data_IF_119686279140
#
_entry.id   IF_119686279140
#
_cell.length_a   1.000
_cell.length_b   1.000
_cell.length_c   1.000
_cell.angle_alpha   90.00
_cell.angle_beta   90.00
_cell.angle_gamma   90.00
#
_symmetry.space_group_name_H-M   'P 1'
#
loop_
_entity.id
_entity.type
_entity.pdbx_description
1 polymer ?
#
# COMPACT_ATOMS: atom_id res chain seq x y z
N UNK A 1 -19.14 -6.99 -28.60
CA UNK A 1 -20.15 -7.48 -27.76
C UNK A 1 -20.07 -6.82 -26.64
N UNK A 2 -21.60 -6.84 -26.26
CA UNK A 2 -21.59 -5.71 -24.99
C UNK A 2 -22.55 -6.37 -24.29
N UNK A 3 -22.13 -6.60 -22.97
CA UNK A 3 -23.06 -7.60 -21.69
C UNK A 3 -23.57 -6.08 -20.77
N UNK A 4 -24.46 -6.04 -20.86
CA UNK A 4 -25.71 -5.15 -19.48
C UNK A 4 -25.05 -5.70 -18.27
N UNK A 5 -25.61 -6.47 -17.77
CA UNK A 5 -24.89 -7.65 -16.57
C UNK A 5 -23.64 -8.29 -16.12
N UNK A 6 -22.99 -8.47 -15.44
CA UNK A 6 -21.99 -9.39 -15.20
C UNK A 6 -22.40 -10.05 -13.93
N UNK A 7 -22.23 -11.28 -14.09
CA UNK A 7 -22.54 -12.02 -12.27
C UNK A 7 -20.99 -12.58 -12.33
N UNK A 8 -20.68 -12.10 -10.96
CA UNK A 8 -19.90 -12.99 -10.19
C UNK A 8 -20.27 -13.36 -8.94
N UNK A 9 -18.92 -14.54 -8.56
CA UNK A 9 -18.31 -14.78 -6.76
C UNK A 9 -18.43 -13.61 -6.18
N UNK A 10 -18.42 -13.49 -5.09
CA UNK A 10 -18.22 -12.24 -4.16
C UNK A 10 -16.67 -12.76 -3.56
N UNK A 11 -15.93 -12.03 -4.13
CA UNK A 11 -14.08 -11.91 -3.32
C UNK A 11 -14.13 -10.64 -2.86
N UNK A 12 -12.94 -10.36 -2.18
CA UNK A 12 -12.66 -8.97 -1.25
C UNK A 12 -11.47 -8.39 -2.17
N UNK A 13 -10.91 -9.43 -3.61
CA UNK A 13 -9.83 -9.27 -5.07
C UNK A 13 -11.02 -8.77 -5.68
N UNK A 14 -11.61 -8.12 -6.60
CA UNK A 14 -12.26 -8.28 -7.34
C UNK A 14 -12.15 -7.38 -8.17
N UNK A 15 -10.69 -6.96 -8.77
CA UNK A 15 -9.79 -6.21 -9.88
C UNK A 15 -10.69 -6.38 -11.03
N UNK A 16 -10.64 -7.56 -11.44
CA UNK A 16 -11.50 -8.02 -12.38
C UNK A 16 -12.51 -7.59 -13.28
N UNK A 17 -13.40 -7.44 -12.09
CA UNK A 17 -14.70 -6.54 -12.63
C UNK A 17 -14.95 -5.29 -12.56
N UNK A 18 -13.71 -4.50 -12.35
CA UNK A 18 -13.44 -3.46 -13.13
C UNK A 18 -12.98 -3.07 -14.64
N UNK A 19 -12.53 -4.26 -14.78
CA UNK A 19 -12.00 -4.28 -16.43
C UNK A 19 -13.16 -4.95 -17.16
N UNK A 20 -14.14 -5.85 -16.65
CA UNK A 20 -15.25 -6.09 -17.37
C UNK A 20 -16.39 -5.35 -17.51
N UNK A 21 -16.31 -4.38 -16.50
CA UNK A 21 -17.41 -3.08 -16.68
C UNK A 21 -17.04 -2.70 -17.95
N UNK A 22 -15.65 -1.95 -17.57
CA UNK A 22 -15.34 -1.21 -18.65
C UNK A 22 -14.99 -1.74 -19.90
N UNK A 23 -14.62 -3.04 -20.40
CA UNK A 23 -14.70 -3.77 -21.62
C UNK A 23 -16.03 -4.04 -22.10
N UNK A 24 -16.97 -4.18 -21.57
CA UNK A 24 -18.27 -5.02 -21.89
C UNK A 24 -19.54 -3.56 -21.58
N UNK A 25 -19.12 -2.60 -20.92
CA UNK A 25 -19.98 -1.60 -20.80
C UNK A 25 -21.36 -2.19 -20.18
N UNK A 26 -21.29 -3.03 -18.96
CA UNK A 26 -21.97 -3.36 -18.02
C UNK A 26 -22.30 -2.08 -17.29
N UNK A 27 -23.85 -2.21 -16.76
CA UNK A 27 -24.61 -0.99 -15.87
C UNK A 27 -24.74 -2.21 -14.68
N UNK A 28 -24.78 -3.41 -14.62
CA UNK A 28 -25.69 -3.91 -13.23
C UNK A 28 -24.49 -5.66 -12.94
N UNK A 29 -23.82 -5.52 -11.87
CA UNK A 29 -23.16 -6.74 -11.38
C UNK A 29 -24.12 -6.68 -9.84
N UNK A 30 -23.84 -8.64 -10.72
CA UNK A 30 -24.72 -9.22 -8.98
C UNK A 30 -23.30 -10.37 -8.42
N UNK A 31 -23.24 -9.72 -7.41
CA UNK A 31 -22.68 -10.56 -6.73
C UNK A 31 -23.20 -12.10 -5.99
N UNK A 32 -22.56 -13.44 -6.53
CA UNK A 32 -23.45 -14.27 -5.40
C UNK A 32 -22.50 -14.31 -4.30
N UNK A 33 -23.04 -14.79 -3.23
CA UNK A 33 -22.67 -14.57 -1.97
C UNK A 33 -23.10 -15.55 -0.78
N UNK A 34 -22.17 -16.65 -0.09
CA UNK A 34 -22.18 -17.51 0.39
C UNK A 34 -23.11 -16.30 1.64
N UNK A 35 -24.17 -17.25 2.31
CA UNK A 35 -25.10 -17.29 3.90
C UNK A 35 -23.96 -16.54 4.99
N UNK A 36 -22.84 -17.70 5.25
CA UNK A 36 -21.89 -17.11 6.02
C UNK A 36 -21.33 -15.91 6.32
N UNK A 37 -21.08 -14.99 4.83
CA UNK A 37 -20.58 -14.07 4.33
C UNK A 37 -21.34 -12.59 4.43
N UNK A 38 -22.90 -13.19 4.75
CA UNK A 38 -23.72 -12.12 4.42
C UNK A 38 -23.81 -10.86 5.66
N UNK A 39 -23.16 -11.22 6.40
CA UNK A 39 -22.72 -9.49 7.19
C UNK A 39 -21.94 -8.58 6.45
N UNK A 40 -20.88 -9.33 5.73
CA UNK A 40 -20.38 -8.20 5.09
C UNK A 40 -20.92 -7.44 4.11
N UNK A 41 -22.15 -7.59 3.29
CA UNK A 41 -22.93 -6.99 2.25
C UNK A 41 -23.28 -5.72 2.74
N UNK A 42 -23.91 -4.95 3.63
CA UNK A 42 -24.17 -3.75 4.36
C UNK A 42 -22.49 -2.86 4.81
N UNK A 43 -21.89 -3.48 5.10
CA UNK A 43 -20.65 -2.93 4.85
C UNK A 43 -19.95 -2.53 3.26
N UNK A 44 -19.55 -3.76 2.67
CA UNK A 44 -19.10 -3.48 1.35
C UNK A 44 -20.46 -2.86 0.47
N UNK A 45 -21.79 -2.94 0.27
CA UNK A 45 -22.47 -2.38 -0.50
C UNK A 45 -22.24 -0.81 -0.66
N UNK A 46 -21.52 0.05 0.89
CA UNK A 46 -21.20 1.54 0.04
C UNK A 46 -20.08 1.88 0.04
N UNK A 47 -19.13 0.84 0.01
CA UNK A 47 -17.90 0.58 -0.01
C UNK A 47 -18.14 0.59 -2.01
N UNK A 48 -18.95 -1.03 -2.49
CA UNK A 48 -18.46 -1.02 -3.64
C UNK A 48 -19.67 0.04 -4.34
N UNK A 49 -20.07 1.05 -3.96
CA UNK A 49 -21.57 2.00 -4.53
C UNK A 49 -19.91 2.99 -4.77
N UNK A 50 -19.30 3.24 -3.96
CA UNK A 50 -18.08 4.45 -4.36
C UNK A 50 -17.00 3.93 -5.63
N UNK A 51 -16.90 2.44 -5.56
CA UNK A 51 -15.76 2.29 -6.73
C UNK A 51 -16.49 2.12 -8.14
N UNK A 52 -17.88 0.99 -7.98
CA UNK A 52 -18.68 1.15 -9.08
C UNK A 52 -19.64 1.84 -9.73
N UNK A 53 -19.13 3.54 -9.65
CA UNK A 53 -19.77 4.76 -9.84
C UNK A 53 -21.04 4.81 -10.89
N UNK A 54 -21.87 4.80 -10.25
CA UNK A 54 -23.25 4.82 -11.20
C UNK A 54 -23.66 3.70 -11.59
N UNK A 55 -22.70 1.95 -11.59
CA UNK A 55 -23.57 1.03 -11.72
C UNK A 55 -24.49 0.50 -10.71
N UNK A 56 -25.56 -0.42 -11.07
CA UNK A 56 -26.40 -1.31 -10.25
C UNK A 56 -25.63 -2.32 -9.51
N UNK A 57 -25.32 -2.12 -8.15
CA UNK A 57 -25.14 -3.58 -7.38
C UNK A 57 -25.77 -4.33 -6.79
N UNK A 58 -26.14 -5.35 -7.16
CA UNK A 58 -26.73 -6.37 -6.41
C UNK A 58 -26.30 -7.99 -5.65
N UNK A 59 -26.67 -8.04 -4.76
CA UNK A 59 -26.41 -9.34 -4.04
C UNK A 59 -27.14 -10.59 -3.89
N UNK A 60 -26.99 -11.95 -4.76
CA UNK A 60 -27.47 -13.23 -4.76
C UNK A 60 -27.22 -13.83 -3.57
N UNK A 61 -27.83 -13.93 -2.06
CA UNK A 61 -27.02 -15.01 -1.02
C UNK A 61 -28.04 -16.39 -1.54
N UNK A 62 -26.86 -17.48 -1.58
CA UNK A 62 -27.12 -18.59 -1.41
C UNK A 62 -26.64 -18.73 -0.22
N UNK A 63 -27.21 -20.65 0.16
CA UNK A 63 -26.54 -21.33 1.19
C UNK A 63 -26.10 -22.35 0.79
N UNK A 64 -24.62 -22.24 1.36
CA UNK A 64 -23.13 -23.75 1.28
C UNK A 64 -23.32 -23.48 -0.78
N UNK A 65 -23.34 -22.41 -1.26
CA UNK A 65 -23.43 -22.41 -2.95
C UNK A 65 -24.02 -23.64 -3.60
N UNK A 66 -25.23 -23.94 -3.29
CA UNK A 66 -26.23 -25.37 -3.79
C UNK A 66 -26.11 -25.25 -5.37
N UNK A 67 -26.14 -26.08 -5.83
CA UNK A 67 -25.80 -26.25 -7.31
C UNK A 67 -26.97 -25.72 -8.00
N UNK A 68 -28.30 -25.99 -7.12
CA UNK A 68 -29.86 -25.57 -7.47
C UNK A 68 -29.57 -23.91 -7.37
N UNK A 69 -29.41 -23.57 -6.42
CA UNK A 69 -29.11 -22.17 -6.01
C UNK A 69 -28.33 -21.27 -7.14
N UNK A 70 -26.95 -21.60 -7.28
CA UNK A 70 -26.32 -21.23 -8.35
C UNK A 70 -27.06 -21.04 -9.85
N UNK A 71 -27.70 -22.19 -10.44
CA UNK A 71 -28.34 -22.19 -11.38
C UNK A 71 -29.76 -21.78 -11.59
N UNK A 72 -30.47 -21.44 -10.34
CA UNK A 72 -31.22 -20.71 -10.69
C UNK A 72 -31.21 -19.25 -10.85
N UNK A 73 -30.11 -19.07 -10.14
CA UNK A 73 -29.33 -17.19 -10.40
C UNK A 73 -28.83 -17.12 -12.07
N UNK A 74 -28.48 -18.04 -12.31
CA UNK A 74 -27.55 -18.33 -14.04
C UNK A 74 -29.00 -18.36 -15.01
N UNK A 75 -30.16 -19.02 -15.12
CA UNK A 75 -31.21 -18.71 -15.40
C UNK A 75 -31.92 -17.92 -15.75
N UNK A 76 -31.91 -16.78 -14.42
CA UNK A 76 -33.00 -15.78 -14.44
C UNK A 76 -31.88 -14.51 -14.94
N UNK A 77 -30.96 -15.05 -15.47
CA UNK A 77 -29.57 -13.91 -15.82
C UNK A 77 -29.06 -13.94 -16.90
N UNK A 78 -29.84 -15.10 -17.82
CA UNK A 78 -29.45 -15.76 -18.66
C UNK A 78 -28.71 -15.30 -19.97
N UNK A 79 -28.56 -13.82 -19.77
CA UNK A 79 -27.99 -12.90 -20.73
C UNK A 79 -26.54 -12.01 -20.17
N UNK A 80 -26.45 -12.51 -19.11
CA UNK A 80 -25.48 -12.38 -18.26
C UNK A 80 -24.08 -12.58 -18.16
N UNK A 81 -22.77 -12.25 -18.77
CA UNK A 81 -21.72 -12.28 -18.69
C UNK A 81 -21.30 -13.22 -17.31
N UNK A 82 -20.45 -14.41 -17.17
CA UNK A 82 -20.17 -15.02 -15.64
C UNK A 82 -18.59 -14.67 -15.94
N UNK A 83 -18.34 -14.25 -15.04
CA UNK A 83 -17.26 -14.18 -14.08
C UNK A 83 -16.84 -14.99 -13.35
N UNK A 84 -15.57 -15.41 -14.01
CA UNK A 84 -14.89 -16.66 -13.23
C UNK A 84 -13.49 -16.62 -12.27
N UNK A 85 -12.99 -15.30 -12.64
CA UNK A 85 -11.98 -14.60 -11.74
C UNK A 85 -11.58 -15.14 -10.27
N UNK A 86 -12.20 -14.69 -9.50
CA UNK A 86 -12.77 -14.39 -8.44
C UNK A 86 -13.61 -15.26 -7.40
N UNK A 87 -12.90 -15.39 -6.53
CA UNK A 87 -13.36 -16.58 -5.27
C UNK A 87 -13.04 -17.38 -5.20
N UNK A 88 -14.08 -18.89 -4.76
CA UNK A 88 -13.50 -20.48 -5.13
C UNK A 88 -13.79 -20.89 -6.11
N UNK A 89 -12.30 -21.48 -5.98
CA UNK A 89 -12.17 -22.23 -7.10
C UNK A 89 -12.96 -23.27 -7.46
N UNK A 90 -13.72 -24.12 -6.82
CA UNK A 90 -14.72 -25.12 -6.69
C UNK A 90 -16.14 -24.42 -7.71
N UNK A 91 -16.33 -23.30 -6.49
CA UNK A 91 -17.45 -22.18 -7.50
C UNK A 91 -17.29 -21.99 -8.76
N UNK A 92 -16.22 -21.67 -9.16
CA UNK A 92 -15.87 -21.04 -10.21
C UNK A 92 -16.18 -22.11 -11.23
N UNK A 93 -15.52 -23.53 -10.65
CA UNK A 93 -15.85 -24.48 -11.75
C UNK A 93 -17.27 -24.79 -11.91
N UNK A 94 -18.42 -24.86 -10.78
CA UNK A 94 -19.64 -25.12 -11.03
C UNK A 94 -20.41 -24.01 -11.51
N UNK A 95 -19.71 -22.44 -11.94
CA UNK A 95 -20.12 -21.65 -12.01
C UNK A 95 -19.66 -22.06 -14.09
N UNK A 96 -19.17 -22.32 -14.01
CA UNK A 96 -18.15 -22.97 -15.79
C UNK A 96 -19.44 -23.92 -16.13
N UNK A 97 -19.63 -25.15 -15.42
CA UNK A 97 -20.34 -25.94 -16.18
C UNK A 97 -22.01 -25.73 -16.37
N UNK A 98 -22.41 -24.66 -15.58
CA UNK A 98 -23.94 -24.37 -15.73
C UNK A 98 -23.89 -23.14 -16.80
N UNK A 99 -22.70 -22.35 -16.59
CA UNK A 99 -22.88 -21.77 -17.77
C UNK A 99 -22.75 -22.34 -19.34
N UNK A 100 -21.95 -22.88 -19.38
CA UNK A 100 -22.24 -24.38 -20.48
C UNK A 100 -23.24 -24.76 -21.20
N UNK A 101 -24.14 -25.49 -19.81
CA UNK A 101 -25.13 -25.86 -19.73
C UNK A 101 -26.40 -25.38 -20.27
N UNK A 102 -26.52 -24.03 -19.68
CA UNK A 102 -27.24 -23.22 -20.23
C UNK A 102 -26.84 -22.11 -21.10
N UNK A 103 -25.59 -22.29 -22.26
CA UNK A 103 -25.06 -21.70 -23.30
C UNK A 103 -24.71 -20.22 -23.12
N UNK A 104 -24.55 -19.98 -22.29
CA UNK A 104 -24.04 -18.37 -21.35
C UNK A 104 -22.75 -18.32 -21.82
N UNK A 105 -22.33 -16.96 -21.72
CA UNK A 105 -20.48 -16.70 -22.24
C UNK A 105 -20.47 -16.88 -20.30
N UNK A 106 -19.03 -17.52 -20.47
CA UNK A 106 -18.11 -17.37 -19.26
C UNK A 106 -17.10 -16.73 -19.58
N UNK A 107 -15.93 -16.17 -18.73
CA UNK A 107 -14.72 -15.35 -18.67
C UNK A 107 -14.08 -15.51 -17.49
N UNK A 108 -12.75 -15.66 -17.64
CA UNK A 108 -11.54 -16.12 -16.99
C UNK A 108 -10.17 -15.01 -16.93
N UNK A 109 -9.81 -14.28 -16.30
CA UNK A 109 -9.24 -12.85 -16.35
C UNK A 109 -7.95 -13.47 -15.58
N UNK A 110 -6.69 -13.39 -16.66
CA UNK A 110 -5.51 -13.11 -16.04
C UNK A 110 -4.67 -12.26 -16.37
N UNK A 111 -4.25 -11.47 -15.40
CA UNK A 111 -3.75 -9.69 -14.94
C UNK A 111 -2.43 -10.22 -15.35
N UNK A 112 -1.97 -11.63 -14.79
CA UNK A 112 -0.40 -10.99 -14.78
C UNK A 112 -0.22 -11.70 -16.42
N UNK A 113 -0.89 -12.87 -17.02
CA UNK A 113 0.01 -13.20 -18.13
C UNK A 113 -0.90 -12.09 -19.17
N UNK A 114 -1.66 -11.27 -19.12
CA UNK A 114 -2.68 -10.56 -19.55
C UNK A 114 -3.28 -11.04 -21.03
N UNK A 115 -3.93 -12.26 -20.26
CA UNK A 115 -5.22 -12.71 -21.03
C UNK A 115 -6.58 -12.92 -20.59
N UNK A 116 -7.32 -13.31 -21.38
CA UNK A 116 -8.41 -13.35 -21.55
C UNK A 116 -8.73 -15.38 -21.77
N UNK A 117 -9.59 -15.46 -21.32
CA UNK A 117 -10.11 -16.86 -21.56
C UNK A 117 -12.01 -16.87 -21.51
N UNK A 118 -12.15 -16.99 -22.84
CA UNK A 118 -13.78 -16.63 -23.09
C UNK A 118 -14.25 -17.99 -23.43
N UNK A 119 -15.14 -18.52 -22.54
CA UNK A 119 -16.23 -20.10 -22.79
C UNK A 119 -17.16 -19.84 -23.36
N UNK A 120 -17.97 -20.59 -23.92
CA UNK A 120 -18.96 -20.99 -24.70
C UNK A 120 -18.99 -22.05 -24.97
N UNK A 121 -18.98 -22.31 -27.03
CA UNK A 121 -19.22 -23.24 -27.26
C UNK A 121 -17.34 -24.01 -27.01
N UNK A 122 -16.68 -23.83 -27.31
CA UNK A 122 -15.47 -23.79 -27.03
C UNK A 122 -14.61 -22.40 -26.08
N UNK A 123 -13.66 -23.16 -25.66
CA UNK A 123 -12.66 -22.27 -24.63
C UNK A 123 -11.51 -21.27 -26.38
N UNK A 124 -11.19 -19.61 -25.82
CA UNK A 124 -10.74 -18.87 -26.65
C UNK A 124 -10.28 -18.23 -25.92
N UNK A 125 -8.67 -18.34 -26.16
CA UNK A 125 -7.93 -17.27 -25.48
C UNK A 125 -7.30 -16.05 -25.99
N UNK A 126 -7.51 -15.28 -25.45
CA UNK A 126 -7.27 -13.73 -25.69
C UNK A 126 -6.10 -12.94 -25.71
N UNK A 127 -5.59 -12.17 -26.31
CA UNK A 127 -4.34 -11.24 -25.29
C UNK A 127 -5.04 -9.58 -25.30
N UNK A 128 -5.16 -9.35 -24.22
CA UNK A 128 -5.64 -8.47 -23.93
C UNK A 128 -5.10 -7.21 -23.13
N UNK A 129 -4.98 -5.92 -23.86
CA UNK A 129 -4.67 -4.92 -22.52
C UNK A 129 -5.52 -4.66 -21.79
N UNK A 130 -4.59 -4.53 -20.32
CA UNK A 130 -5.85 -4.59 -19.51
C UNK A 130 -5.72 -3.45 -19.06
N UNK A 131 -6.74 -2.74 -18.12
CA UNK A 131 -7.27 -1.19 -17.72
C UNK A 131 -5.89 -1.73 -16.19
N UNK A 132 -5.13 -0.77 -15.98
CA UNK A 132 -4.77 -0.39 -14.64
C UNK A 132 -5.49 0.01 -13.26
N UNK A 133 -5.48 -0.66 -12.69
CA UNK A 133 -6.39 -0.75 -10.98
C UNK A 133 -5.56 0.32 -10.85
N UNK A 134 -6.46 2.13 -10.11
CA UNK A 134 -5.83 2.69 -9.14
C UNK A 134 -5.47 2.04 -8.01
N UNK A 135 -4.72 2.68 -7.19
CA UNK A 135 -4.52 2.40 -5.42
C UNK A 135 -5.55 2.26 -4.86
N UNK A 136 -6.22 3.49 -5.19
CA UNK A 136 -7.92 4.03 -4.46
C UNK A 136 -8.91 2.84 -4.84
N UNK A 137 -8.82 2.48 -6.02
CA UNK A 137 -9.69 1.17 -6.34
C UNK A 137 -9.33 0.14 -5.29
N UNK A 138 -8.19 -0.30 -5.44
CA UNK A 138 -7.58 -1.65 -4.84
C UNK A 138 -7.73 -1.36 -2.84
N UNK A 139 -7.94 -0.32 -3.03
CA UNK A 139 -8.68 0.00 -1.42
C UNK A 139 -9.84 0.02 -1.44
N UNK A 140 -10.89 0.51 -1.93
CA UNK A 140 -12.43 0.24 -1.83
C UNK A 140 -12.71 -1.27 -2.55
N UNK A 141 -11.80 -1.89 -3.03
CA UNK A 141 -12.06 -3.40 -3.54
C UNK A 141 -12.43 -4.32 -2.11
N UNK A 142 -10.95 -4.32 -1.47
CA UNK A 142 -10.43 -4.56 -0.38
C UNK A 142 -10.80 -4.85 0.97
N UNK A 143 -12.21 -3.16 0.86
CA UNK A 143 -13.21 -2.77 1.44
C UNK A 143 -12.48 -1.89 2.74
N UNK A 144 -11.33 -1.75 2.55
CA UNK A 144 -10.11 -0.41 2.98
C UNK A 144 -10.68 0.83 2.82
N UNK A 145 -11.04 1.84 3.63
CA UNK A 145 -10.93 3.47 2.91
C UNK A 145 -9.61 4.18 3.91
N UNK A 146 -8.80 5.17 2.66
CA UNK A 146 -7.72 5.72 3.27
C UNK A 146 -7.86 7.33 4.49
N UNK A 147 -7.95 7.23 5.51
CA UNK A 147 -8.07 8.37 6.02
C UNK A 147 -7.24 9.44 6.04
N UNK A 148 -5.60 9.40 5.68
CA UNK A 148 -4.04 10.19 5.28
C UNK A 148 -3.27 9.42 4.66
N UNK A 149 -2.64 10.30 3.96
CA UNK A 149 -1.24 10.09 3.54
C UNK A 149 -0.29 10.98 3.61
N UNK A 150 0.97 11.08 3.52
CA UNK A 150 2.07 11.85 3.55
C UNK A 150 2.48 11.77 2.14
N UNK A 151 2.29 11.32 0.92
CA UNK A 151 2.66 11.83 -0.44
C UNK A 151 2.96 13.25 -0.78
N UNK A 152 2.13 14.07 -0.42
CA UNK A 152 2.58 15.71 -0.85
C UNK A 152 3.79 16.13 0.12
N UNK A 153 3.55 15.55 1.43
CA UNK A 153 5.45 15.80 1.99
C UNK A 153 6.08 15.23 1.35
N UNK A 154 6.32 14.10 1.07
CA UNK A 154 7.34 13.67 0.32
C UNK A 154 7.95 14.08 -1.14
N UNK A 155 7.23 14.91 -1.24
CA UNK A 155 7.12 15.69 -2.93
C UNK A 155 7.46 17.03 -2.35
N UNK A 156 7.83 17.77 -1.28
CA UNK A 156 8.23 18.98 -0.70
C UNK A 156 9.97 18.64 -0.80
N UNK A 157 10.34 20.00 -1.81
CA UNK A 157 11.72 20.09 -1.80
C UNK A 157 12.46 20.05 -0.75
N UNK A 158 12.33 20.64 0.67
CA UNK A 158 13.17 20.52 1.64
C UNK A 158 13.23 19.49 2.45
N UNK A 159 12.26 18.36 2.30
CA UNK A 159 11.96 17.43 3.33
C UNK A 159 12.95 16.22 2.27
N UNK A 160 12.67 16.65 0.55
CA UNK A 160 13.95 15.46 -0.02
C UNK A 160 15.14 16.06 0.21
N UNK A 161 15.71 17.16 0.50
CA UNK A 161 16.59 17.43 0.38
C UNK A 161 17.75 17.61 1.78
N UNK A 162 16.64 17.21 3.34
CA UNK A 162 16.59 16.96 3.95
C UNK A 162 17.13 15.55 4.52
N UNK A 163 16.47 14.41 3.98
CA UNK A 163 16.18 13.04 3.38
C UNK A 163 17.64 12.66 2.34
N UNK A 164 17.91 13.50 1.82
CA UNK A 164 18.82 12.94 0.70
C UNK A 164 20.56 12.99 1.53
N UNK A 165 20.32 14.36 2.26
CA UNK A 165 21.45 14.94 3.20
C UNK A 165 21.78 13.52 4.40
N UNK A 166 20.19 12.71 5.32
CA UNK A 166 20.76 12.12 5.80
C UNK A 166 20.86 10.84 5.36
N UNK A 167 20.54 10.44 4.06
CA UNK A 167 21.45 9.11 3.47
C UNK A 167 22.97 9.24 3.36
N UNK A 168 23.01 10.61 2.47
CA UNK A 168 24.43 10.73 2.61
C UNK A 168 25.62 10.31 3.48
N UNK A 169 25.12 10.87 4.91
CA UNK A 169 25.90 10.87 5.83
C UNK A 169 24.91 9.95 7.12
N UNK A 170 24.49 8.85 6.58
CA UNK A 170 24.01 7.87 6.93
C UNK A 170 24.53 7.00 8.77
N UNK A 171 26.00 6.95 8.33
CA UNK A 171 26.39 6.69 9.59
C UNK A 171 26.52 7.53 10.66
N UNK A 172 26.68 9.12 10.21
CA UNK A 172 26.54 9.94 11.39
C UNK A 172 25.83 9.89 12.18
N UNK A 173 24.31 10.02 10.89
CA UNK A 173 23.00 9.71 11.58
C UNK A 173 22.71 8.76 12.83
N UNK A 174 23.22 7.57 12.16
CA UNK A 174 22.88 6.29 13.19
C UNK A 174 23.62 6.47 14.55
N UNK A 175 24.88 7.09 14.16
CA UNK A 175 25.36 7.24 15.58
C UNK A 175 25.00 8.64 16.66
N UNK A 176 24.36 9.23 16.02
CA UNK A 176 23.51 10.28 16.52
C UNK A 176 22.20 11.03 16.82
N UNK A 177 21.60 9.74 16.17
CA UNK A 177 19.97 10.50 15.88
C UNK A 177 19.18 9.92 16.96
N UNK A 178 19.98 9.33 18.39
CA UNK A 178 19.20 8.87 19.74
C UNK A 178 19.31 9.93 20.32
N UNK A 179 20.03 11.47 19.70
CA UNK A 179 20.15 12.40 20.79
C UNK A 179 18.85 13.19 20.55
N UNK A 180 18.29 12.80 18.93
CA UNK A 180 17.12 13.97 18.58
C UNK A 180 15.70 13.47 19.73
N UNK A 181 15.78 11.96 20.24
CA UNK A 181 14.64 11.85 21.47
C UNK A 181 15.27 11.74 23.23
N UNK A 182 16.58 12.62 23.32
CA UNK A 182 16.66 12.96 24.46
C UNK A 182 15.87 13.86 25.11
N UNK A 183 15.08 14.27 26.22
CA UNK A 183 14.39 15.02 26.86
C UNK A 183 15.15 15.79 27.30
N UNK A 184 16.12 15.54 28.10
CA UNK A 184 17.20 16.24 28.62
C UNK A 184 17.83 17.87 27.86
N UNK A 185 17.80 17.00 26.09
CA UNK A 185 18.47 18.08 25.26
C UNK A 185 17.33 18.75 24.57
N UNK A 186 16.36 17.92 24.12
CA UNK A 186 15.15 18.74 22.96
C UNK A 186 14.00 18.52 23.79
N UNK A 187 13.84 19.74 24.70
CA UNK A 187 12.70 19.22 25.57
C UNK A 187 11.07 20.06 24.27
N UNK A 188 10.52 19.46 24.24
CA UNK A 188 9.05 19.62 23.29
C UNK A 188 8.33 20.57 23.91
N UNK A 189 7.70 21.56 23.31
CA UNK A 189 6.68 22.09 24.32
C UNK A 189 5.43 21.80 24.08
N UNK A 190 4.52 21.18 24.88
CA UNK A 190 3.05 20.52 24.55
C UNK A 190 2.12 21.42 24.08
N UNK A 191 2.37 22.91 24.59
CA UNK A 191 0.92 23.83 24.31
C UNK A 191 1.71 24.45 23.12
N UNK A 192 2.57 24.33 22.73
CA UNK A 192 3.38 25.13 21.25
C UNK A 192 4.24 23.73 20.43
N UNK A 193 3.30 23.30 19.73
CA UNK A 193 4.00 21.99 19.17
C UNK A 193 5.00 22.24 17.83
N UNK A 194 5.37 23.64 17.63
CA UNK A 194 6.59 24.46 16.90
C UNK A 194 7.71 24.74 17.63
N UNK A 195 7.52 24.17 19.07
CA UNK A 195 8.95 24.97 19.66
C UNK A 195 9.56 24.10 20.10
N UNK A 196 10.54 24.01 20.17
CA UNK A 196 11.61 23.27 21.36
C UNK A 196 12.51 23.67 21.47
N UNK A 197 12.75 23.70 23.01
CA UNK A 197 14.52 24.06 23.81
C UNK A 197 14.92 23.37 23.61
N UNK A 198 16.46 23.72 23.16
CA UNK A 198 17.89 22.40 23.19
C UNK A 198 18.55 23.26 24.20
N UNK A 199 18.83 21.83 25.05
CA UNK A 199 19.67 22.39 26.47
C UNK A 199 21.24 21.74 26.17
N UNK A 200 22.05 22.63 25.88
CA UNK A 200 23.26 22.45 25.11
C UNK A 200 24.20 21.92 26.48
N UNK A 201 23.98 21.86 27.32
CA UNK A 201 25.14 21.64 28.62
C UNK A 201 25.71 20.22 28.73
N UNK A 202 24.78 19.47 28.13
CA UNK A 202 25.23 18.37 28.04
C UNK A 202 25.17 17.15 26.65
N UNK A 203 25.73 18.10 26.06
CA UNK A 203 26.00 17.79 25.06
C UNK A 203 27.26 17.86 24.73
N UNK A 204 28.55 16.98 23.56
CA UNK A 204 29.84 16.85 23.80
C UNK A 204 30.17 17.89 22.58
N UNK A 205 31.63 18.04 22.19
CA UNK A 205 32.00 18.72 21.69
C UNK A 205 31.47 18.83 19.76
N UNK A 206 31.71 17.10 19.67
CA UNK A 206 31.05 16.45 18.25
C UNK A 206 30.00 17.19 18.01
N UNK A 207 28.79 16.17 19.03
CA UNK A 207 27.64 16.96 18.82
C UNK A 207 27.01 18.30 18.71
N UNK A 208 27.86 19.16 19.37
CA UNK A 208 27.36 20.72 19.06
C UNK A 208 27.93 21.28 17.65
N UNK A 209 29.02 20.33 17.19
CA UNK A 209 29.44 21.15 15.98
C UNK A 209 28.39 20.71 14.90
N UNK A 210 27.88 18.83 14.99
CA UNK A 210 26.76 18.34 14.42
C UNK A 210 25.82 19.19 14.49
N UNK A 211 24.82 19.35 15.88
CA UNK A 211 23.97 20.13 15.97
C UNK A 211 23.88 21.79 15.57
N UNK A 212 24.90 22.82 15.84
CA UNK A 212 25.40 24.01 14.63
C UNK A 212 25.07 23.51 13.43
N UNK A 213 25.57 22.94 12.69
CA UNK A 213 25.63 22.60 11.32
C UNK A 213 23.88 22.35 11.00
N UNK A 214 23.27 21.60 11.69
CA UNK A 214 21.79 21.46 11.47
C UNK A 214 21.14 22.37 11.67
N UNK A 215 21.21 23.35 12.44
CA UNK A 215 20.77 24.52 12.55
C UNK A 215 20.83 25.68 11.73
N UNK A 216 22.07 26.08 11.66
CA UNK A 216 22.83 26.50 10.07
C UNK A 216 22.06 26.39 8.98
N UNK A 217 21.68 25.27 8.41
CA UNK A 217 21.18 24.52 7.60
C UNK A 217 19.66 24.51 7.35
N UNK A 218 18.92 24.39 8.36
CA UNK A 218 17.47 24.81 8.76
C UNK A 218 17.41 26.20 8.78
N UNK A 219 17.75 27.26 9.49
CA UNK A 219 18.10 28.21 9.33
C UNK A 219 18.16 29.03 7.45
N UNK A 220 19.12 28.18 6.93
CA UNK A 220 19.48 28.57 5.58
C UNK A 220 18.08 28.23 4.69
N UNK A 221 17.26 27.36 4.42
CA UNK A 221 16.11 26.80 3.87
C UNK A 221 14.74 27.61 4.46
N UNK A 222 14.96 28.45 5.88
CA UNK A 222 13.74 29.14 5.99
C UNK A 222 13.05 28.00 7.06
N UNK A 223 13.52 26.95 7.37
CA UNK A 223 12.65 26.07 8.27
C UNK A 223 12.18 26.50 9.61
N UNK A 224 13.41 27.32 10.33
CA UNK A 224 13.01 27.15 11.88
C UNK A 224 13.69 29.33 11.87
N UNK A 225 13.30 29.39 13.14
CA UNK A 225 13.78 30.50 13.40
C UNK A 225 14.94 30.26 15.48
N UNK A 226 15.24 30.79 15.25
CA UNK A 226 16.04 30.60 16.70
C UNK A 226 16.85 32.19 17.49
N UNK A 227 16.43 31.54 18.56
CA UNK A 227 17.00 32.69 19.52
C UNK A 227 18.17 31.91 20.61
N UNK A 228 19.19 32.62 20.81
CA UNK A 228 20.19 32.22 22.11
C UNK A 228 20.06 32.08 23.37
N UNK A 229 19.75 31.87 24.65
CA UNK A 229 20.54 32.55 25.94
C UNK A 229 21.50 31.58 26.72
N UNK A 230 22.15 32.13 26.92
CA UNK A 230 23.38 31.08 27.02
C UNK A 230 23.63 29.73 26.42
N UNK A 231 22.95 28.82 27.50
CA UNK A 231 23.42 27.32 27.31
C UNK A 231 21.71 26.93 26.73
N UNK A 232 20.80 27.95 26.12
CA UNK A 232 19.31 27.17 25.98
C UNK A 232 19.12 28.08 24.43
N UNK A 233 18.95 26.82 23.72
CA UNK A 233 18.52 27.74 22.01
C UNK A 233 17.04 27.41 22.15
N UNK A 234 16.35 28.35 21.90
CA UNK A 234 14.93 28.22 21.67
C UNK A 234 14.82 28.42 20.29
N UNK A 235 13.73 27.48 19.45
CA UNK A 235 13.75 27.22 18.27
C UNK A 235 12.38 26.94 17.56
N UNK A 236 12.02 27.91 16.62
CA UNK A 236 10.99 27.82 16.66
C UNK A 236 10.92 27.35 14.96
N UNK A 237 9.62 26.19 14.98
CA UNK A 237 9.71 25.41 13.09
C UNK A 237 8.61 26.72 12.54
N UNK A 238 9.48 27.15 11.43
CA UNK A 238 7.82 28.10 10.21
C UNK A 238 7.33 26.82 9.84
N UNK A 239 7.73 25.92 9.43
CA UNK A 239 7.19 24.52 8.91
C UNK A 239 7.00 23.62 9.67
N UNK A 240 5.95 23.38 10.34
CA UNK A 240 5.40 22.44 11.34
C UNK A 240 5.93 20.73 10.99
N UNK A 241 6.13 20.78 9.37
CA UNK A 241 6.21 19.36 8.84
C UNK A 241 7.24 18.98 9.15
N UNK A 242 8.54 19.96 8.49
CA UNK A 242 10.12 19.78 9.20
C UNK A 242 10.15 19.21 10.17
N UNK A 243 9.29 19.52 11.59
CA UNK A 243 9.45 19.01 12.84
C UNK A 243 9.00 17.49 13.11
N UNK A 244 8.04 17.08 12.24
CA UNK A 244 7.67 15.22 11.84
C UNK A 244 8.38 14.78 11.26
N UNK A 245 9.55 15.73 10.13
CA UNK A 245 10.22 14.91 9.48
C UNK A 245 11.86 14.68 10.30
N UNK A 246 12.11 15.73 10.92
CA UNK A 246 13.19 15.51 11.92
C UNK A 246 12.92 14.47 13.40
N UNK A 247 11.98 14.54 13.74
CA UNK A 247 12.14 13.81 15.35
C UNK A 247 10.64 12.71 15.32
N UNK A 248 9.85 12.21 13.89
CA UNK A 248 9.58 10.76 13.73
C UNK A 248 10.34 9.93 13.29
N UNK A 249 10.94 9.25 14.12
CA UNK A 249 12.06 7.88 13.35
C UNK A 249 11.89 7.27 12.11
N UNK A 250 12.33 7.73 11.24
CA UNK A 250 12.13 6.53 9.96
C UNK A 250 12.15 7.36 8.76
N UNK A 251 10.72 8.69 9.03
CA UNK A 251 10.61 9.80 7.69
C UNK A 251 11.48 9.59 6.50
N UNK A 252 12.81 9.73 6.74
CA UNK A 252 13.46 10.21 6.17
C UNK A 252 13.72 9.28 5.01
N UNK A 253 13.71 7.86 5.74
CA UNK A 253 13.95 6.44 5.18
C UNK A 253 12.34 6.20 4.11
N UNK A 254 11.43 6.60 4.60
CA UNK A 254 10.20 6.63 4.16
C UNK A 254 9.99 7.64 2.85
N UNK A 255 10.81 8.79 2.90
CA UNK A 255 10.25 9.53 1.89
C UNK A 255 11.64 8.92 0.22
N UNK A 256 12.97 8.64 0.86
CA UNK A 256 13.88 8.16 -0.04
C UNK A 256 13.42 6.95 -0.95
N UNK A 257 12.83 5.86 -0.16
CA UNK A 257 11.99 4.83 -0.47
C UNK A 257 11.15 5.15 -1.68
N UNK A 258 10.39 5.98 -1.15
CA UNK A 258 9.24 6.65 -1.96
C UNK A 258 9.63 7.54 -3.37
N UNK A 259 10.84 8.29 -3.24
CA UNK A 259 11.59 8.69 -4.31
C UNK A 259 11.97 7.48 -5.13
N UNK A 260 12.59 6.53 -4.93
CA UNK A 260 12.92 5.49 -5.16
C UNK A 260 12.23 4.86 -6.65
N UNK A 261 10.71 4.79 -5.95
CA UNK A 261 10.08 3.54 -6.20
C UNK A 261 9.20 5.02 -7.45
N UNK A 262 8.83 5.89 -7.34
CA UNK A 262 8.74 7.13 -8.12
C UNK A 262 9.25 7.17 -9.30
N UNK A 263 10.62 7.07 -9.21
CA UNK A 263 11.32 7.55 -10.22
C UNK A 263 11.30 5.54 -11.44
N UNK A 264 10.99 4.64 -11.05
CA UNK A 264 10.87 3.50 -11.67
C UNK A 264 9.79 3.63 -13.00
N UNK A 265 10.13 3.81 -13.94
CA UNK A 265 9.44 4.34 -15.45
C UNK A 265 8.00 3.59 -15.41
N UNK A 266 8.16 1.80 -14.89
CA UNK A 266 7.34 0.72 -14.93
C UNK A 266 6.18 0.94 -13.68
N UNK A 267 6.11 1.88 -12.86
CA UNK A 267 5.10 2.43 -11.38
C UNK A 267 3.95 3.34 -12.20
N UNK A 268 2.62 2.61 -12.11
CA UNK A 268 1.86 3.35 -12.29
C UNK A 268 1.35 4.21 -11.48
N UNK A 269 1.06 4.29 -10.28
CA UNK A 269 1.29 4.67 -9.11
C UNK A 269 1.97 4.17 -8.13
N UNK A 270 2.05 5.57 -6.95
CA UNK A 270 3.30 5.37 -5.90
C UNK A 270 2.52 6.49 -4.36
N UNK A 271 1.98 6.04 -3.43
CA UNK A 271 1.54 7.01 -2.34
C UNK A 271 3.28 6.58 -1.20
N UNK A 272 2.61 7.52 -0.14
CA UNK A 272 3.26 7.56 0.87
C UNK A 272 3.05 7.36 2.26
N UNK A 273 3.37 6.98 3.52
CA UNK A 273 2.53 7.26 4.81
C UNK A 273 1.12 6.78 4.86
N UNK A 274 0.75 5.88 4.06
CA UNK A 274 -1.00 5.70 3.90
C UNK A 274 -1.18 4.93 5.29
N UNK A 275 -2.23 6.42 5.65
CA UNK A 275 -3.14 5.69 6.75
C UNK A 275 -4.74 5.15 6.73
N UNK A 276 -4.72 4.01 6.54
CA UNK A 276 -6.20 3.39 6.61
C UNK A 276 -7.31 2.53 7.14
N UNK A 277 -7.92 2.50 6.55
CA UNK A 277 -9.13 2.19 8.31
C UNK A 277 -10.08 0.95 7.61
N UNK A 278 -9.99 -0.46 8.07
CA UNK A 278 -11.30 -1.31 7.71
C UNK A 278 -12.29 -0.86 7.99
N UNK A 279 -13.32 -1.29 6.94
CA UNK A 279 -15.10 -1.03 7.13
C UNK A 279 -15.50 0.33 8.01
N UNK A 280 -16.67 -0.08 8.80
CA UNK A 280 -17.48 1.38 9.06
C UNK A 280 -17.13 2.08 10.12
N UNK A 281 -16.52 1.62 10.82
CA UNK A 281 -16.04 1.86 12.41
C UNK A 281 -14.31 2.47 12.08
N UNK A 282 -14.22 3.11 10.91
CA UNK A 282 -13.00 4.10 10.70
C UNK A 282 -12.36 4.44 11.58
N UNK A 283 -12.46 4.55 13.20
CA UNK A 283 -12.45 5.63 14.08
C UNK A 283 -11.16 4.85 15.33
N UNK A 284 -11.67 3.52 15.15
CA UNK A 284 -11.09 2.87 16.07
C UNK A 284 -9.46 2.06 16.06
N UNK A 285 -9.50 1.59 14.70
CA UNK A 285 -8.25 1.12 14.27
C UNK A 285 -7.77 1.26 12.60
N UNK A 286 -6.25 2.10 12.92
CA UNK A 286 -5.67 2.67 11.95
C UNK A 286 -4.73 1.90 11.71
N UNK A 287 -4.31 1.41 10.10
CA UNK A 287 -2.98 0.61 10.05
C UNK A 287 -2.16 1.43 9.23
N UNK A 288 -0.46 1.43 9.03
CA UNK A 288 -0.16 2.33 7.85
C UNK A 288 0.58 1.24 7.28
N UNK A 289 0.40 1.90 5.86
CA UNK A 289 1.85 1.31 5.03
C UNK A 289 2.92 2.21 4.74
N UNK A 290 4.40 1.98 4.94
CA UNK A 290 5.24 3.36 4.29
C UNK A 290 4.64 3.62 3.11
N UNK A 291 5.18 3.07 2.53
CA UNK A 291 5.02 2.75 0.93
C UNK A 291 4.75 2.44 -0.14
N UNK A 292 3.14 2.32 -0.58
CA UNK A 292 2.88 1.30 -1.45
C UNK A 292 2.70 2.08 -2.82
N UNK A 293 2.96 0.74 -3.85
CA UNK A 293 2.74 1.24 -4.94
C UNK A 293 1.63 0.17 -6.02
N UNK A 294 1.52 0.39 -7.30
CA UNK A 294 1.11 -0.52 -8.06
C UNK A 294 1.54 -0.58 -9.49
N UNK A 295 1.76 -1.63 -10.12
CA UNK A 295 2.25 -1.92 -11.61
C UNK A 295 1.06 -2.83 -11.91
N UNK A 296 0.88 -2.50 -13.04
CA UNK A 296 0.04 -3.60 -13.92
C UNK A 296 -1.17 -4.33 -13.50
N UNK A 297 -1.80 -3.55 -12.39
CA UNK A 297 -2.82 -3.90 -11.45
C UNK A 297 -2.29 -4.88 -10.18
N UNK A 298 -0.73 -4.75 -10.16
CA UNK A 298 -0.41 -5.92 -9.20
C UNK A 298 0.17 -4.97 -7.50
N UNK A 299 -0.37 -5.06 -6.68
CA UNK A 299 0.05 -3.85 -5.61
C UNK A 299 1.32 -4.77 -4.61
N UNK A 300 2.19 -3.42 -4.39
CA UNK A 300 3.50 -3.29 -3.88
C UNK A 300 3.25 -2.98 -2.38
N UNK A 301 3.48 -3.66 -1.46
CA UNK A 301 3.49 -2.89 -0.18
C UNK A 301 4.72 -3.06 0.43
N UNK A 302 5.62 -1.72 0.98
CA UNK A 302 6.88 -1.17 1.18
C UNK A 302 6.97 -1.22 2.46
N UNK A 303 7.85 -1.76 3.67
CA UNK A 303 7.73 -0.93 5.28
C UNK A 303 9.14 -0.52 5.00
N UNK A 304 9.48 0.25 5.91
CA UNK A 304 10.88 1.04 6.39
C UNK A 304 11.66 0.95 7.33
N UNK A 305 12.56 0.13 7.65
CA UNK A 305 12.79 0.14 9.19
C UNK A 305 14.31 0.98 9.01
N UNK A 306 14.66 2.13 9.81
CA UNK A 306 15.73 3.15 10.10
C UNK A 306 16.54 2.46 11.22
N UNK A 307 16.71 1.08 11.26
CA UNK A 307 17.58 0.26 12.38
C UNK A 307 17.27 -1.24 11.91
N UNK A 308 18.34 -1.65 12.94
CA UNK A 308 18.30 -3.41 13.18
C UNK A 308 17.77 -4.43 14.02
N UNK A 309 16.31 -3.14 14.49
CA UNK A 309 15.54 -3.83 15.77
C UNK A 309 14.35 -4.35 15.42
N UNK A 310 14.20 -4.84 13.85
CA UNK A 310 13.30 -5.50 13.61
C UNK A 310 12.88 -6.91 13.27
N UNK A 311 12.21 -7.17 14.01
CA UNK A 311 11.88 -8.63 13.92
C UNK A 311 10.45 -9.36 13.52
N UNK A 312 9.99 -10.75 13.91
CA UNK A 312 9.20 -11.49 13.45
C UNK A 312 7.86 -10.63 13.45
N UNK A 313 7.04 -9.33 14.07
CA UNK A 313 6.28 -8.55 14.31
C UNK A 313 6.16 -7.86 13.36
N UNK A 314 7.39 -6.89 12.58
CA UNK A 314 7.33 -6.62 11.90
C UNK A 314 7.11 -7.29 10.03
N UNK A 315 7.36 -8.48 9.89
CA UNK A 315 7.27 -9.66 8.61
C UNK A 315 5.52 -9.69 8.93
N UNK A 316 5.38 -10.04 10.41
CA UNK A 316 3.88 -10.66 9.96
C UNK A 316 3.08 -9.57 9.81
N UNK A 317 3.29 -8.18 10.18
CA UNK A 317 2.50 -6.62 10.06
C UNK A 317 2.46 -6.58 8.84
N UNK A 318 3.10 -6.85 8.04
CA UNK A 318 3.44 -6.73 6.71
C UNK A 318 2.81 -7.61 5.62
N UNK A 319 3.03 -8.92 6.17
CA UNK A 319 2.26 -9.99 5.26
C UNK A 319 0.70 -9.71 5.26
N UNK A 320 0.55 -9.43 6.41
CA UNK A 320 -1.09 -9.81 6.89
C UNK A 320 -1.79 -8.46 6.27
N UNK A 321 -1.16 -7.09 6.52
CA UNK A 321 -1.72 -5.70 5.56
C UNK A 321 -1.77 -6.18 4.28
N UNK A 322 -0.61 -6.64 3.66
CA UNK A 322 -0.47 -6.66 2.41
C UNK A 322 -1.02 -7.58 1.40
N UNK A 323 -1.35 -8.66 1.81
CA UNK A 323 -1.89 -9.95 1.79
C UNK A 323 -3.81 -9.30 1.68
N UNK A 324 -4.34 -9.15 2.90
CA UNK A 324 -5.32 -8.29 3.24
C UNK A 324 -5.67 -7.10 1.80
N UNK A 325 -4.84 -6.33 1.71
CA UNK A 325 -4.90 -4.96 0.68
C UNK A 325 -5.27 -5.99 -0.57
N UNK A 326 -4.35 -6.52 -0.94
CA UNK A 326 -3.58 -6.80 -2.46
C UNK A 326 -4.18 -8.42 -2.85
N UNK A 327 -4.35 -9.53 -2.01
CA UNK A 327 -4.40 -10.95 -1.99
C UNK A 327 -3.09 -11.29 -2.10
N UNK A 328 -3.06 -12.65 -2.82
CA UNK A 328 -1.42 -13.84 -2.84
C UNK A 328 -0.63 -13.46 -3.63
N UNK A 329 -1.28 -12.17 -4.63
CA UNK A 329 -0.15 -11.79 -5.79
C UNK A 329 0.70 -10.18 -5.28
N UNK A 330 0.12 -10.05 -3.68
CA UNK A 330 1.11 -8.29 -4.04
C UNK A 330 2.32 -8.96 -3.75
N UNK A 331 2.98 -8.13 -3.84
CA UNK A 331 4.45 -8.07 -3.57
C UNK A 331 4.82 -7.25 -2.28
N UNK A 332 5.50 -8.15 -1.66
CA UNK A 332 6.09 -7.86 -0.19
C UNK A 332 7.72 -7.17 -0.39
N UNK A 333 7.62 -6.03 0.17
CA UNK A 333 9.43 -5.73 0.56
C UNK A 333 9.39 -5.45 1.81
N UNK A 334 10.28 -5.29 2.70
CA UNK A 334 11.25 -4.31 3.62
C UNK A 334 12.55 -3.76 3.28
N UNK A 335 12.32 -2.55 3.42
CA UNK A 335 13.24 -1.71 3.13
C UNK A 335 14.45 -1.16 4.41
N UNK A 336 15.99 -1.68 5.02
CA UNK A 336 16.03 -1.28 6.47
C UNK A 336 17.19 -0.72 5.99
N UNK A 337 18.07 -0.22 7.10
CA UNK A 337 19.19 0.67 6.88
C UNK A 337 20.24 -0.63 7.41
N UNK A 338 19.37 -1.80 8.17
CA UNK A 338 20.68 -2.50 8.54
C UNK A 338 20.03 -3.68 8.52
N UNK A 339 21.18 -4.78 8.38
CA UNK A 339 21.45 -6.09 8.21
C UNK A 339 20.21 -6.38 9.80
N UNK A 340 18.83 -7.40 10.02
CA UNK A 340 18.08 -7.73 11.19
C UNK A 340 18.96 -8.33 12.65
N UNK A 341 19.16 -7.77 13.65
CA UNK A 341 19.89 -8.70 15.09
C UNK A 341 20.17 -9.94 14.69
N UNK A 342 18.73 -10.64 14.23
CA UNK A 342 18.61 -11.87 14.08
C UNK A 342 18.49 -12.29 13.15
N UNK A 343 19.15 -13.73 12.79
CA UNK A 343 19.45 -13.92 11.35
C UNK A 343 18.30 -14.86 11.11
N UNK A 344 17.54 -15.19 11.85
CA UNK A 344 16.49 -16.24 11.60
C UNK A 344 15.15 -15.20 10.90
N UNK A 345 15.12 -13.83 11.36
CA UNK A 345 14.19 -13.31 10.86
C UNK A 345 14.52 -12.34 9.27
N UNK A 346 16.23 -12.95 8.68
CA UNK A 346 16.31 -13.51 7.13
C UNK A 346 15.62 -14.24 6.60
N UNK A 347 15.54 -15.60 7.51
CA UNK A 347 15.28 -16.63 6.98
C UNK A 347 13.38 -16.58 6.81
N UNK A 348 12.73 -16.45 8.02
CA UNK A 348 11.46 -16.28 8.16
C UNK A 348 10.77 -15.12 6.60
N UNK A 349 11.39 -14.39 6.89
CA UNK A 349 11.21 -13.40 5.47
C UNK A 349 10.77 -13.93 3.94
N UNK A 350 12.04 -14.99 3.83
CA UNK A 350 12.46 -15.80 2.68
C UNK A 350 10.71 -16.78 2.79
N UNK A 351 10.74 -17.36 3.94
CA UNK A 351 9.53 -17.65 4.01
C UNK A 351 7.68 -16.90 3.76
N UNK A 352 7.81 -15.64 4.35
CA UNK A 352 6.94 -15.10 3.53
C UNK A 352 6.71 -14.47 2.85
N UNK A 353 7.57 -14.74 1.38
CA UNK A 353 7.64 -14.35 0.38
C UNK A 353 8.10 -12.88 1.02
N UNK A 354 8.74 -11.84 1.87
CA UNK A 354 9.49 -11.29 2.06
C UNK A 354 10.42 -10.91 1.33
N UNK A 355 10.75 -9.70 0.16
CA UNK A 355 11.82 -9.32 -0.30
C UNK A 355 12.76 -8.04 1.14
N UNK A 356 13.70 -8.96 1.24
CA UNK A 356 14.22 -7.90 2.19
C UNK A 356 15.67 -7.04 1.58
N UNK A 357 15.36 -5.75 1.25
CA UNK A 357 16.60 -4.94 0.93
C UNK A 357 17.24 -4.46 1.92
N UNK A 358 18.21 -4.13 1.87
CA UNK A 358 19.42 -3.68 2.93
C UNK A 358 20.20 -2.74 2.76
N UNK A 359 19.84 -1.60 2.71
CA UNK A 359 20.82 -0.15 1.74
C UNK A 359 22.22 -0.59 2.35
N UNK A 360 23.08 -0.84 1.02
CA UNK A 360 24.62 -1.16 1.62
C UNK A 360 25.38 -0.05 0.90
N UNK A 361 25.04 0.96 -0.07
CA UNK A 361 25.21 2.42 -0.37
C UNK A 361 24.43 3.27 0.15
N UNK A 362 25.18 4.66 0.38
CA UNK A 362 24.47 5.71 0.61
C UNK A 362 23.61 6.46 -0.59
N UNK A 363 23.45 5.89 -1.81
CA UNK A 363 22.46 5.99 -3.13
C UNK A 363 21.15 6.08 -3.36
N UNK A 364 20.57 6.73 -3.62
CA UNK A 364 18.60 6.73 -3.96
C UNK A 364 19.53 5.36 -5.07
N UNK A 365 19.71 6.03 -6.16
CA UNK A 365 20.06 5.28 -7.31
C UNK A 365 19.87 3.14 -7.15
N UNK A 366 21.04 3.08 -6.10
CA UNK A 366 21.26 1.54 -5.34
C UNK A 366 19.77 1.23 -4.98
N UNK A 367 19.08 2.07 -4.13
CA UNK A 367 18.02 1.54 -3.56
C UNK A 367 16.73 1.64 -5.08
N UNK A 368 16.48 2.27 -5.69
CA UNK A 368 16.35 2.47 -7.20
C UNK A 368 16.47 0.96 -7.99
N UNK A 369 17.39 0.75 -8.14
CA UNK A 369 18.17 -0.42 -9.08
C UNK A 369 17.36 -1.54 -8.01
N UNK A 370 17.52 -1.84 -7.03
CA UNK A 370 17.65 -3.22 -5.93
C UNK A 370 16.12 -3.63 -6.24
N UNK A 371 14.77 -1.96 -6.01
CA UNK A 371 13.34 -2.43 -5.95
C UNK A 371 13.71 -2.53 -7.36
N UNK A 372 13.75 -1.58 -8.49
CA UNK A 372 13.10 -2.48 -9.67
C UNK A 372 13.23 -3.85 -10.34
N UNK A 373 14.86 -4.26 -9.92
CA UNK A 373 14.98 -5.96 -9.75
C UNK A 373 13.69 -6.54 -9.68
N UNK A 374 13.39 -6.66 -8.13
CA UNK A 374 12.51 -7.37 -7.39
C UNK A 374 11.44 -6.98 -7.76
N UNK A 375 10.33 -5.80 -8.49
CA UNK A 375 9.12 -5.48 -9.09
C UNK A 375 8.85 -5.73 -10.07
N UNK A 376 10.39 -6.17 -11.14
CA UNK A 376 9.94 -7.05 -12.60
C UNK A 376 10.48 -8.78 -12.37
N UNK A 377 10.93 -8.95 -11.51
CA UNK A 377 10.74 -10.41 -11.34
C UNK A 377 9.66 -11.40 -11.02
N UNK A 378 8.87 -10.02 -10.30
CA UNK A 378 7.52 -10.98 -9.21
C UNK A 378 6.48 -10.19 -10.30
N UNK A 379 6.49 -9.15 -10.72
CA UNK A 379 5.80 -8.73 -12.14
C UNK A 379 6.04 -8.02 -13.18
N UNK A 380 6.25 -9.66 -14.28
CA UNK A 380 6.24 -9.52 -15.24
C UNK A 380 5.53 -9.32 -16.58
#
# INVERSE_FOLDING_TARGET
>A
MIFDKIISQYDEHSEEILFLIDKFKANKIIFIIDNKKRNKIKTNEKIYKKVFNNKEVAFEVIEDYSIDGLENILKRNSEALVNLSGGDRIISLLLLNIAMELSMQSIYIDFINKKRYVFKDKCRVINSEMKDTSLQEVFYLSGADVVNESTELCDKKDVIEISQKILSNIDVWHKYKHILYDNSIFKHNAKDVDNIDIDIRNIDKNQLILLNKSIEYLVSINGIDISKNQNLIHTKFKKSYLKGVLFKSGTWLEVITYLAVKNIKEIDEVRSGVLYSWGVNAEIVKNEIDVIAIKDSVLICISCKDSDKYDDDALNELSIYSERLGGKNVVKILVATKKPQKVSVIQRAKEMDINLVILKESSINYLQNSLRVIINEKIR
#
